data_IF_120514799098
#
_entry.id   IF_120514799098
#
_cell.length_a   1.000
_cell.length_b   1.000
_cell.length_c   1.000
_cell.angle_alpha   90.00
_cell.angle_beta   90.00
_cell.angle_gamma   90.00
#
_symmetry.space_group_name_H-M   'P 1'
#
loop_
_entity.id
_entity.type
_entity.pdbx_description
1 polymer ?
#
# COMPACT_ATOMS: atom_id res chain seq x y z
N UNK A 1 12.03 19.66 -21.99
CA UNK A 1 11.33 20.97 -21.54
C UNK A 1 11.90 20.81 -20.02
N UNK A 2 12.53 21.68 -19.24
CA UNK A 2 12.93 21.26 -17.77
C UNK A 2 11.85 20.58 -17.09
N UNK A 3 12.41 19.82 -16.13
CA UNK A 3 12.35 18.95 -14.79
C UNK A 3 12.45 19.31 -13.20
N UNK A 4 11.29 20.00 -12.31
CA UNK A 4 12.11 19.79 -11.13
C UNK A 4 11.28 18.86 -10.46
N UNK A 5 12.00 18.08 -9.40
CA UNK A 5 11.72 16.99 -8.40
C UNK A 5 11.50 18.23 -7.37
N UNK A 6 9.99 17.63 -6.86
CA UNK A 6 9.60 18.60 -5.54
C UNK A 6 9.85 17.57 -4.16
N UNK A 7 10.59 18.37 -3.59
CA UNK A 7 10.76 17.56 -2.30
C UNK A 7 9.21 16.96 -1.45
N UNK A 8 9.27 15.88 -0.81
CA UNK A 8 7.86 15.47 -0.43
C UNK A 8 8.37 14.74 0.64
N UNK A 9 7.64 14.60 1.85
CA UNK A 9 7.73 14.05 3.13
C UNK A 9 6.47 13.13 3.69
N UNK A 10 6.66 12.11 4.43
CA UNK A 10 5.52 11.28 4.77
C UNK A 10 4.39 10.82 3.48
N UNK A 11 5.11 10.05 2.77
CA UNK A 11 4.86 9.97 1.52
C UNK A 11 5.13 8.36 1.40
N UNK A 12 5.55 7.73 2.34
CA UNK A 12 5.75 6.28 2.50
C UNK A 12 5.09 5.31 2.69
N UNK A 13 4.41 4.28 2.13
CA UNK A 13 3.49 3.38 2.92
C UNK A 13 4.18 1.60 2.70
N UNK A 14 4.88 1.35 4.03
CA UNK A 14 5.51 0.06 3.84
C UNK A 14 4.60 -1.13 4.31
N UNK A 15 4.69 -2.24 3.72
CA UNK A 15 4.40 -3.11 4.00
C UNK A 15 5.04 -4.61 4.09
N UNK A 16 4.88 -5.49 4.98
CA UNK A 16 5.40 -6.80 5.24
C UNK A 16 5.96 -7.49 3.58
N UNK A 17 6.80 -7.84 3.55
CA UNK A 17 7.90 -8.84 2.32
C UNK A 17 8.62 -10.05 3.17
N UNK A 18 8.18 -11.16 2.57
CA UNK A 18 8.85 -12.22 2.80
C UNK A 18 9.68 -12.48 1.70
N UNK A 19 11.17 -12.80 2.06
CA UNK A 19 12.24 -13.13 0.78
C UNK A 19 11.79 -14.30 0.56
N UNK A 20 12.15 -15.15 -0.78
CA UNK A 20 11.99 -16.32 -1.37
C UNK A 20 13.24 -17.36 -0.42
N UNK A 21 12.70 -18.73 -0.07
CA UNK A 21 13.58 -19.38 0.55
C UNK A 21 14.16 -18.72 2.21
N UNK A 22 13.25 -17.37 2.57
CA UNK A 22 13.23 -17.37 4.54
C UNK A 22 12.14 -18.05 4.85
N UNK A 23 12.89 -18.77 6.13
CA UNK A 23 12.13 -19.37 6.89
C UNK A 23 10.66 -18.42 7.51
N UNK A 24 9.14 -19.32 7.15
CA UNK A 24 8.22 -18.71 8.16
C UNK A 24 8.47 -18.98 9.30
N UNK A 25 7.93 -17.80 10.23
CA UNK A 25 8.05 -17.99 11.86
C UNK A 25 6.57 -17.60 12.18
N UNK A 26 6.01 -18.07 13.51
CA UNK A 26 4.86 -17.28 14.18
C UNK A 26 4.70 -15.98 14.03
N UNK A 27 5.43 -15.14 14.09
CA UNK A 27 5.07 -13.52 13.74
C UNK A 27 5.41 -13.21 12.74
N UNK A 28 5.94 -13.91 11.75
CA UNK A 28 5.39 -13.91 9.87
C UNK A 28 4.03 -13.82 9.62
N UNK A 29 3.64 -15.06 10.56
CA UNK A 29 2.50 -15.23 10.37
C UNK A 29 1.37 -14.43 10.89
N UNK A 30 1.39 -13.84 11.95
CA UNK A 30 0.69 -12.90 12.73
C UNK A 30 0.93 -11.23 11.28
N UNK A 31 1.95 -10.97 10.88
CA UNK A 31 2.35 -10.18 10.33
C UNK A 31 1.40 -10.60 9.02
N UNK A 32 1.07 -11.23 8.08
CA UNK A 32 0.81 -11.62 7.25
C UNK A 32 -1.22 -12.07 7.52
N UNK A 33 -1.47 -12.73 8.34
CA UNK A 33 -2.66 -12.77 9.12
C UNK A 33 -3.40 -11.24 9.58
N UNK A 34 -2.44 -9.85 9.22
CA UNK A 34 -2.90 -9.01 9.76
C UNK A 34 -2.97 -8.51 11.08
N UNK A 35 -3.24 -9.29 12.16
CA UNK A 35 -2.94 -9.22 13.80
C UNK A 35 -1.89 -7.96 14.01
N UNK A 36 -0.92 -7.54 12.56
CA UNK A 36 -0.03 -6.44 13.54
C UNK A 36 -0.62 -5.29 12.07
N UNK A 37 -0.90 -4.51 12.86
CA UNK A 37 -1.82 -3.47 11.74
C UNK A 37 -0.50 -2.97 11.03
N UNK A 38 0.58 -2.25 11.61
CA UNK A 38 1.94 -1.80 10.57
C UNK A 38 2.53 -2.34 9.58
N UNK A 39 2.01 -3.52 9.66
CA UNK A 39 2.70 -4.75 8.74
C UNK A 39 2.14 -4.96 7.76
N UNK A 40 0.76 -5.22 8.03
CA UNK A 40 -0.82 -5.64 7.34
C UNK A 40 -1.03 -4.53 5.91
N UNK A 41 -1.32 -5.03 4.99
CA UNK A 41 -2.00 -4.26 3.89
C UNK A 41 -3.36 -3.65 4.34
N UNK A 42 -3.93 -4.57 4.97
CA UNK A 42 -5.48 -4.48 5.84
C UNK A 42 -5.93 -3.09 5.57
N UNK A 43 -5.48 -2.25 6.34
CA UNK A 43 -5.75 -0.80 6.38
C UNK A 43 -5.72 0.17 4.63
N UNK A 44 -4.58 0.02 4.34
CA UNK A 44 -4.95 0.14 2.58
C UNK A 44 -5.59 -0.55 1.89
N UNK A 45 -5.91 -1.90 1.87
CA UNK A 45 -7.39 -2.50 1.80
C UNK A 45 -8.39 -2.16 1.57
N UNK A 46 -8.82 -1.86 3.06
CA UNK A 46 -9.76 -1.13 3.66
C UNK A 46 -10.21 0.33 2.60
N UNK A 47 -9.09 0.63 2.35
CA UNK A 47 -8.91 2.43 1.72
C UNK A 47 -9.12 1.85 0.53
N UNK A 48 -8.45 0.78 -0.50
CA UNK A 48 -8.84 0.30 -1.35
C UNK A 48 -10.26 0.04 -1.85
N UNK A 49 -11.05 -0.84 -0.95
CA UNK A 49 -12.29 -1.58 -0.80
C UNK A 49 -13.65 -0.60 -1.33
N UNK A 50 -13.07 0.74 -0.10
CA UNK A 50 -14.23 2.10 -0.27
C UNK A 50 -13.78 2.97 -1.38
N UNK A 51 -12.53 2.54 -2.28
CA UNK A 51 -12.29 3.16 -3.85
C UNK A 51 -13.02 2.24 -4.92
N UNK A 52 -13.06 0.85 -4.72
CA UNK A 52 -12.97 0.03 -5.65
C UNK A 52 -14.80 -0.36 -5.90
N UNK A 53 -16.06 0.33 -4.84
CA UNK A 53 -17.22 0.07 -5.42
C UNK A 53 -17.35 0.66 -7.19
N UNK A 54 -16.66 0.61 -7.65
CA UNK A 54 -17.02 0.26 -8.97
C UNK A 54 -16.09 0.55 -10.62
N UNK A 55 -14.76 0.28 -10.00
CA UNK A 55 -13.66 0.05 -11.08
C UNK A 55 -12.68 -0.84 -10.78
N UNK A 56 -12.16 -1.30 -11.55
CA UNK A 56 -10.76 -2.56 -11.82
C UNK A 56 -9.67 -1.42 -12.73
N UNK A 57 -9.73 -0.18 -12.60
CA UNK A 57 -8.56 0.35 -12.46
C UNK A 57 -8.14 1.20 -11.65
N UNK A 58 -6.84 2.14 -11.91
CA UNK A 58 -5.97 2.70 -10.53
C UNK A 58 -7.22 3.89 -9.86
N UNK A 59 -7.44 3.89 -8.86
CA UNK A 59 -8.07 5.35 -7.99
C UNK A 59 -7.55 5.86 -7.43
N UNK A 60 -7.86 7.41 -7.72
CA UNK A 60 -7.47 8.21 -7.15
C UNK A 60 -8.53 8.68 -6.03
N UNK A 61 -8.18 8.96 -4.63
CA UNK A 61 -9.15 9.86 -3.56
C UNK A 61 -8.36 11.03 -3.21
N UNK A 62 -9.25 12.13 -2.88
CA UNK A 62 -8.79 13.60 -2.24
C UNK A 62 -8.35 14.28 -3.73
N UNK A 63 -7.04 14.93 -3.44
CA UNK A 63 -6.46 16.03 -4.29
C UNK A 63 -7.12 16.92 -4.52
N UNK A 64 -8.04 17.83 -3.54
CA UNK A 64 -8.79 19.31 -4.12
C UNK A 64 -7.46 20.46 -4.05
N UNK A 65 -7.85 20.65 -4.83
CA UNK A 65 -6.94 21.84 -5.77
C UNK A 65 -7.40 23.09 -5.38
N UNK A 66 -6.50 23.83 -4.84
CA UNK A 66 -6.88 25.53 -4.49
C UNK A 66 -5.61 26.45 -4.58
N UNK A 67 -6.31 27.78 -5.06
CA UNK A 67 -5.01 28.75 -4.60
C UNK A 67 -4.94 29.48 -3.49
N UNK A 68 -3.89 29.43 -2.91
CA UNK A 68 -3.34 30.01 -1.61
C UNK A 68 -3.21 31.22 -1.79
N UNK A 69 -2.42 31.07 -2.97
CA UNK A 69 -2.28 32.81 -3.06
C UNK A 69 -1.71 32.99 -4.76
N UNK A 70 -1.71 34.01 -5.28
CA UNK A 70 -1.34 33.78 -6.64
C UNK A 70 0.42 33.57 -7.35
N UNK A 71 0.87 32.72 -6.37
CA UNK A 71 2.09 31.67 -6.45
C UNK A 71 2.02 30.72 -6.14
N UNK A 72 1.02 30.17 -5.02
CA UNK A 72 0.63 29.02 -4.41
C UNK A 72 0.12 28.16 -4.70
N UNK A 73 0.10 26.71 -4.95
CA UNK A 73 -1.37 26.49 -5.11
C UNK A 73 -0.98 25.14 -4.42
N UNK A 74 -1.96 24.84 -3.69
CA UNK A 74 -2.45 24.10 -2.43
C UNK A 74 -2.71 22.84 -3.38
N UNK A 75 -2.79 21.48 -2.58
CA UNK A 75 -2.88 20.24 -3.25
C UNK A 75 -3.56 19.90 -1.61
N UNK A 76 -4.68 19.05 -1.66
CA UNK A 76 -5.32 18.33 -0.45
C UNK A 76 -4.46 17.29 -0.51
N UNK A 77 -4.08 16.35 0.91
CA UNK A 77 -3.45 15.13 0.58
C UNK A 77 -4.50 13.92 0.08
N UNK A 78 -4.00 13.06 -0.54
CA UNK A 78 -4.39 12.02 -1.58
C UNK A 78 -3.88 10.62 -1.32
N UNK A 79 -4.78 9.82 -1.78
CA UNK A 79 -4.65 8.29 -1.81
C UNK A 79 -4.87 8.02 -3.42
N UNK A 80 -3.73 6.93 -3.69
CA UNK A 80 -3.73 6.16 -5.15
C UNK A 80 -3.89 5.02 -4.75
N UNK A 81 -4.48 4.55 -5.53
CA UNK A 81 -4.95 2.68 -5.19
C UNK A 81 -4.19 2.19 -6.49
N UNK A 82 -3.70 0.80 -6.42
CA UNK A 82 -3.51 0.11 -7.21
C UNK A 82 -3.99 -1.19 -7.33
N UNK A 83 -4.29 -2.52 -7.82
CA UNK A 83 -5.10 -3.83 -7.55
C UNK A 83 -3.62 -4.69 -6.52
N UNK A 84 -2.60 -3.99 -6.66
CA UNK A 84 -1.57 -4.42 -5.40
C UNK A 84 -0.74 -3.79 -4.61
N UNK A 85 -1.55 -2.63 -4.63
CA UNK A 85 -0.18 -1.22 -3.84
C UNK A 85 -0.92 -0.02 -3.65
N UNK A 86 -1.20 0.51 -2.57
CA UNK A 86 -1.47 2.13 -1.71
C UNK A 86 -0.30 2.51 -1.73
N UNK A 87 -0.73 4.41 -2.37
CA UNK A 87 0.26 5.29 -2.27
C UNK A 87 -0.30 6.27 -1.50
N UNK A 88 0.05 7.07 -0.53
CA UNK A 88 -0.09 8.22 0.10
C UNK A 88 0.70 9.41 -0.70
N UNK A 89 -0.24 10.34 -1.15
CA UNK A 89 0.55 11.67 -1.46
C UNK A 89 -0.01 12.93 -0.21
N UNK A 90 1.42 13.32 0.71
CA UNK A 90 0.64 14.13 1.64
C UNK A 90 0.23 14.81 0.99
N UNK A 91 -0.64 16.55 1.73
CA UNK A 91 -0.68 17.66 1.56
C UNK A 91 0.66 18.31 0.54
N UNK A 92 0.29 18.81 -0.28
CA UNK A 92 1.57 19.57 -1.13
C UNK A 92 1.29 21.41 -1.41
N UNK A 93 2.47 21.92 -1.26
CA UNK A 93 2.44 23.53 -1.13
C UNK A 93 3.12 23.67 -2.51
N UNK A 94 2.58 23.76 -3.95
CA UNK A 94 3.24 24.14 -4.91
C UNK A 94 3.62 25.50 -5.18
N UNK A 95 4.85 25.71 -5.25
CA UNK A 95 5.60 27.14 -6.31
C UNK A 95 5.86 26.31 -7.48
N UNK A 96 4.93 27.12 -8.64
CA UNK A 96 5.55 27.00 -9.84
C UNK A 96 6.66 27.55 -10.46
N UNK A 97 7.79 27.23 -10.89
CA UNK A 97 9.07 27.33 -10.77
C UNK A 97 9.01 28.86 -11.63
N UNK A 98 10.37 29.35 -11.06
CA UNK A 98 10.67 30.38 -11.90
C UNK A 98 11.33 30.44 -13.50
N UNK A 99 10.73 31.49 -13.97
CA UNK A 99 10.62 30.97 -15.99
C UNK A 99 9.49 30.67 -16.50
N UNK A 100 8.41 30.15 -15.36
CA UNK A 100 7.69 29.17 -16.07
C UNK A 100 6.55 29.99 -16.47
N UNK A 101 5.80 30.07 -17.62
CA UNK A 101 4.07 30.40 -18.37
C UNK A 101 3.53 29.53 -18.50
N UNK A 102 3.82 28.08 -18.50
CA UNK A 102 2.93 26.95 -18.67
C UNK A 102 3.46 25.69 -17.95
N UNK A 103 2.64 24.77 -17.69
CA UNK A 103 3.21 23.70 -16.57
C UNK A 103 2.13 22.63 -16.43
N UNK A 104 2.58 21.37 -15.86
CA UNK A 104 2.43 20.16 -15.24
C UNK A 104 2.90 19.89 -13.74
N UNK A 105 2.45 19.72 -12.88
CA UNK A 105 2.72 18.88 -11.39
C UNK A 105 2.51 17.45 -12.12
N UNK A 106 3.61 16.78 -11.67
CA UNK A 106 3.05 15.11 -12.03
C UNK A 106 3.26 14.21 -10.76
N UNK A 107 2.69 13.06 -10.74
CA UNK A 107 2.90 11.97 -9.81
C UNK A 107 4.00 10.67 -10.50
N UNK A 108 5.11 10.70 -9.85
CA UNK A 108 5.52 9.04 -10.65
C UNK A 108 5.61 8.08 -8.96
N UNK A 109 5.04 7.04 -8.98
CA UNK A 109 4.61 6.16 -8.22
C UNK A 109 5.83 4.99 -8.32
N UNK A 110 6.56 4.70 -7.34
CA UNK A 110 7.79 3.85 -7.13
C UNK A 110 7.44 2.80 -5.47
N UNK A 111 8.22 1.71 -6.50
CA UNK A 111 8.29 0.41 -5.47
C UNK A 111 9.56 0.18 -4.90
N UNK A 112 9.82 -0.01 -3.78
CA UNK A 112 11.24 -0.80 -3.46
C UNK A 112 11.32 -1.35 -2.45
N UNK A 113 12.37 -2.81 -2.57
CA UNK A 113 12.42 -3.55 -1.50
C UNK A 113 13.11 -2.20 -0.25
N UNK A 114 12.90 -2.57 1.19
CA UNK A 114 13.29 -1.72 2.24
C UNK A 114 13.00 -2.62 3.40
N UNK A 115 14.02 -2.28 4.23
CA UNK A 115 14.27 -2.58 5.75
C UNK A 115 14.52 -3.79 5.92
N UNK A 116 16.00 -3.76 5.80
CA UNK A 116 17.21 -4.71 5.87
C UNK A 116 17.43 -5.18 7.06
N UNK A 117 16.94 -6.73 7.44
CA UNK A 117 17.27 -7.49 8.55
C UNK A 117 17.73 -8.71 8.46
N UNK A 118 18.59 -9.20 9.56
CA UNK A 118 19.18 -10.81 9.33
C UNK A 118 17.81 -11.68 9.36
N UNK A 119 17.41 -12.27 8.74
CA UNK A 119 16.37 -13.38 8.85
C UNK A 119 16.72 -14.76 8.09
N UNK A 120 16.13 -15.66 9.01
CA UNK A 120 16.85 -17.27 8.69
C UNK A 120 16.40 -17.43 6.94
N UNK A 121 17.77 -17.61 6.28
CA UNK A 121 17.30 -18.49 4.78
C UNK A 121 18.26 -19.49 4.47
N UNK A 122 17.26 -20.86 3.85
CA UNK A 122 17.36 -21.95 3.30
C UNK A 122 18.93 -21.49 2.48
N UNK A 123 19.94 -22.23 2.81
CA UNK A 123 20.77 -22.65 2.29
C UNK A 123 20.87 -23.85 1.31
N UNK A 124 20.80 -23.92 0.23
CA UNK A 124 21.15 -25.77 -0.51
C UNK A 124 21.96 -26.27 -0.55
N UNK A 125 23.16 -25.57 -0.08
CA UNK A 125 24.35 -26.36 -0.20
C UNK A 125 24.72 -27.07 1.50
N UNK A 126 24.16 -26.26 2.45
CA UNK A 126 24.22 -26.76 3.72
C UNK A 126 23.38 -27.24 4.27
N UNK A 127 21.96 -27.27 3.16
CA UNK A 127 20.85 -27.41 3.56
C UNK A 127 19.94 -27.19 5.51
N UNK A 128 20.41 -25.88 5.20
CA UNK A 128 20.22 -25.41 6.66
C UNK A 128 19.83 -23.87 6.74
N UNK A 129 19.05 -23.47 7.51
CA UNK A 129 19.10 -22.15 7.45
C UNK A 129 20.26 -21.72 8.28
N UNK A 130 20.05 -20.15 7.22
CA UNK A 130 21.46 -19.51 8.24
C UNK A 130 20.90 -18.04 8.17
N UNK A 131 21.42 -17.16 9.31
CA UNK A 131 20.89 -15.52 9.04
C UNK A 131 21.59 -15.03 7.88
N UNK A 132 20.86 -14.65 6.77
CA UNK A 132 21.29 -13.26 5.84
C UNK A 132 20.22 -12.34 5.97
N UNK A 133 21.13 -11.10 5.74
CA UNK A 133 20.57 -9.79 5.40
C UNK A 133 20.01 -9.89 4.09
N UNK A 134 18.52 -9.71 4.58
CA UNK A 134 17.40 -9.56 3.59
C UNK A 134 16.65 -8.38 3.60
N UNK A 135 15.65 -8.09 2.70
CA UNK A 135 14.83 -6.69 2.88
C UNK A 135 13.76 -7.46 3.54
N UNK A 136 13.24 -6.83 4.55
CA UNK A 136 11.53 -7.25 5.22
C UNK A 136 10.38 -6.45 4.78
N UNK A 137 10.38 -5.85 4.33
CA UNK A 137 9.22 -4.59 3.48
C UNK A 137 9.80 -4.20 1.87
N UNK A 138 8.26 -4.28 1.61
CA UNK A 138 8.10 -3.36 0.25
C UNK A 138 7.74 -2.05 0.25
N UNK A 139 8.42 -1.00 0.06
CA UNK A 139 7.89 0.65 -0.23
C UNK A 139 7.57 0.62 -1.15
N UNK A 140 5.95 1.58 -0.97
CA UNK A 140 5.31 2.25 -1.59
C UNK A 140 5.75 3.68 -1.46
N UNK A 141 6.18 4.57 -2.50
CA UNK A 141 6.52 6.15 -2.61
C UNK A 141 6.11 6.24 -3.47
N UNK A 142 5.40 7.51 -3.31
CA UNK A 142 4.79 8.82 -4.26
C UNK A 142 6.01 9.73 -4.57
N UNK A 143 6.47 10.33 -5.52
CA UNK A 143 7.28 11.66 -5.52
C UNK A 143 6.53 12.51 -6.93
N UNK A 144 6.84 13.89 -6.66
CA UNK A 144 5.80 14.77 -7.12
C UNK A 144 7.03 15.71 -8.01
N UNK A 145 6.36 15.59 -9.24
CA UNK A 145 7.48 16.76 -10.59
C UNK A 145 7.16 17.42 -10.84
N UNK A 146 7.70 18.88 -11.35
CA UNK A 146 7.25 19.94 -12.09
C UNK A 146 7.99 19.64 -13.40
N UNK A 147 7.13 19.77 -14.79
CA UNK A 147 7.58 20.30 -15.76
C UNK A 147 6.92 21.23 -16.57
N UNK A 148 7.48 22.16 -17.18
CA UNK A 148 6.90 23.19 -17.41
C UNK A 148 7.74 23.77 -18.75
N UNK A 149 7.24 25.19 -19.12
CA UNK A 149 8.04 25.89 -20.20
C UNK A 149 7.46 27.34 -19.70
N UNK A 150 8.18 28.44 -20.35
CA UNK A 150 8.73 29.42 -20.97
C UNK A 150 7.75 30.13 -21.73
N UNK A 151 7.46 29.71 -23.06
CA UNK A 151 6.32 29.64 -24.19
C UNK A 151 4.89 28.56 -23.74
N UNK A 152 4.04 29.33 -24.41
CA UNK A 152 2.48 28.83 -24.02
C UNK A 152 2.76 27.60 -25.34
N UNK A 153 1.82 26.20 -24.43
CA UNK A 153 1.91 25.17 -24.86
C UNK A 153 2.10 24.14 -23.41
N UNK A 154 1.03 23.57 -22.93
CA UNK A 154 1.11 22.56 -22.31
C UNK A 154 2.09 21.51 -22.07
N UNK A 155 3.03 21.08 -21.51
CA UNK A 155 3.92 20.05 -21.26
C UNK A 155 2.80 18.59 -21.20
N UNK A 156 3.68 17.29 -22.24
CA UNK A 156 2.97 16.54 -22.35
C UNK A 156 3.22 15.57 -20.95
N UNK A 157 2.13 14.81 -20.12
CA UNK A 157 2.32 13.94 -19.20
C UNK A 157 3.47 12.96 -19.70
N UNK A 158 4.55 12.91 -18.51
CA UNK A 158 5.65 12.01 -18.78
C UNK A 158 5.28 10.47 -18.76
N UNK A 159 5.73 9.33 -19.72
CA UNK A 159 5.22 8.47 -19.95
C UNK A 159 5.59 7.59 -18.44
N UNK A 160 4.55 6.80 -17.91
CA UNK A 160 4.68 6.09 -16.47
C UNK A 160 4.25 7.32 -15.23
N UNK A 161 4.23 8.09 -15.49
CA UNK A 161 3.76 9.48 -14.52
C UNK A 161 2.30 9.82 -14.82
N UNK A 162 1.69 10.12 -13.32
CA UNK A 162 0.44 10.34 -13.36
C UNK A 162 0.54 12.37 -13.64
N UNK A 163 -0.42 12.32 -13.99
CA UNK A 163 -1.08 13.70 -14.46
C UNK A 163 -1.55 14.38 -13.42
N UNK A 164 -0.86 15.55 -12.48
CA UNK A 164 -2.20 15.65 -10.78
C UNK A 164 -2.40 17.37 -11.47
N UNK A 165 -1.86 17.93 -12.35
CA UNK A 165 -2.82 19.53 -12.07
C UNK A 165 -1.77 20.30 -13.41
N UNK A 166 -2.40 21.25 -14.05
CA UNK A 166 -1.80 22.08 -14.80
C UNK A 166 -2.11 23.32 -14.22
N UNK A 167 -0.96 24.31 -14.32
CA UNK A 167 -1.48 25.65 -14.49
C UNK A 167 -0.89 26.58 -15.52
N UNK A 168 -1.68 28.15 -15.45
CA UNK A 168 -0.71 29.34 -16.46
C UNK A 168 -0.66 30.11 -15.33
N UNK A 169 0.11 30.78 -16.16
CA UNK A 169 0.81 31.94 -15.60
C UNK A 169 0.05 33.49 -16.21
N UNK A 170 -0.50 34.00 -15.95
CA UNK A 170 -0.29 35.85 -16.81
C UNK A 170 0.81 36.23 -17.59
N UNK A 171 1.82 35.79 -17.15
CA UNK A 171 3.18 36.12 -18.12
C UNK A 171 4.46 35.08 -17.28
N UNK A 172 5.49 34.77 -18.00
CA UNK A 172 7.05 34.35 -17.17
C UNK A 172 6.98 35.34 -16.37
N UNK A 173 6.94 34.55 -14.77
CA UNK A 173 7.00 35.12 -13.77
C UNK A 173 5.94 35.79 -13.66
N UNK A 174 4.72 35.64 -13.64
CA UNK A 174 3.22 36.46 -13.56
C UNK A 174 2.83 35.39 -12.29
N UNK A 175 1.60 35.99 -11.73
CA UNK A 175 1.01 34.97 -10.87
C UNK A 175 0.24 33.76 -12.14
N UNK A 176 -0.37 32.77 -10.70
CA UNK A 176 -0.67 32.07 -11.82
C UNK A 176 -2.28 32.60 -11.86
N UNK A 177 -3.14 32.03 -13.20
CA UNK A 177 -4.13 32.36 -13.35
C UNK A 177 -4.98 31.35 -13.77
N UNK A 178 -4.31 29.96 -13.54
CA UNK A 178 -5.55 29.02 -13.92
C UNK A 178 -4.66 28.00 -13.15
N UNK A 179 -5.92 27.32 -12.45
CA UNK A 179 -5.21 25.91 -12.57
C UNK A 179 -6.33 24.82 -13.01
N UNK A 180 -5.79 23.99 -13.29
CA UNK A 180 -6.78 22.64 -13.04
C UNK A 180 -6.04 21.44 -12.77
N UNK A 181 -7.19 20.39 -12.66
CA UNK A 181 -6.91 19.31 -12.01
C UNK A 181 -6.65 18.59 -13.56
N UNK A 182 -6.05 17.36 -13.33
CA UNK A 182 -5.47 16.51 -14.63
C UNK A 182 -6.12 14.99 -13.69
N UNK A 183 -5.54 14.94 -13.08
CA UNK A 183 -5.83 13.66 -11.92
C UNK A 183 -7.19 13.50 -11.88
N UNK A 184 -7.52 12.21 -12.61
CA UNK A 184 -9.20 11.74 -12.64
C UNK A 184 -9.31 11.42 -11.13
N UNK A 185 -9.85 12.24 -10.35
CA UNK A 185 -10.14 11.96 -8.87
C UNK A 185 -11.79 11.38 -8.71
N UNK A 186 -11.91 9.82 -7.68
CA UNK A 186 -13.43 9.64 -7.55
C UNK A 186 -13.89 10.82 -6.40
N UNK A 187 -14.85 11.40 -6.87
CA UNK A 187 -15.38 11.93 -6.30
C UNK A 187 -16.87 11.15 -5.50
N UNK A 188 -16.98 11.14 -3.67
CA UNK A 188 -17.67 10.04 -3.54
C UNK A 188 -18.98 10.96 -3.47
N UNK A 189 -19.03 12.18 -4.13
CA UNK A 189 -20.63 13.06 -3.56
C UNK A 189 -21.58 12.23 -4.66
N UNK A 190 -22.39 11.87 -3.60
CA UNK A 190 -23.80 11.29 -4.39
C UNK A 190 -23.62 9.86 -4.69
N UNK A 191 -22.42 8.91 -4.20
CA UNK A 191 -22.97 7.35 -4.20
C UNK A 191 -24.56 7.07 -3.32
N UNK A 192 -25.43 6.76 -4.17
CA UNK A 192 -27.07 6.51 -4.58
C UNK A 192 -27.10 5.61 -4.75
N UNK A 193 -26.56 4.14 -4.04
CA UNK A 193 -26.02 2.78 -4.75
C UNK A 193 -27.08 1.91 -3.59
N UNK A 194 -27.86 1.47 -3.84
CA UNK A 194 -28.80 0.24 -3.36
C UNK A 194 -27.94 -0.51 -4.26
N UNK A 195 -26.99 -1.13 -3.01
CA UNK A 195 -26.46 -2.27 -3.18
C UNK A 195 -26.75 -3.09 -2.84
N UNK A 196 -27.66 -4.28 -3.48
CA UNK A 196 -28.23 -5.63 -3.08
C UNK A 196 -27.21 -6.02 -2.40
N UNK A 197 -27.10 -6.47 -0.92
CA UNK A 197 -25.95 -7.36 0.08
C UNK A 197 -26.74 -7.98 0.22
N UNK A 198 -25.52 -8.97 -0.06
CA UNK A 198 -26.00 -10.78 0.50
C UNK A 198 -27.07 -10.90 0.86
N UNK A 199 -27.55 -11.39 1.24
CA UNK A 199 -29.03 -11.97 2.04
C UNK A 199 -28.21 -12.47 3.62
N UNK A 200 -27.01 -12.71 3.85
CA UNK A 200 -26.33 -13.46 5.04
C UNK A 200 -25.83 -12.03 5.83
N UNK A 201 -25.95 -11.18 4.85
CA UNK A 201 -25.61 -9.57 5.52
C UNK A 201 -27.23 -9.06 6.41
N UNK A 202 -27.00 -9.51 7.77
CA UNK A 202 -28.02 -8.92 8.69
C UNK A 202 -28.39 -7.94 8.88
N UNK A 203 -28.99 -6.93 8.32
CA UNK A 203 -28.89 -5.06 8.25
C UNK A 203 -27.72 -4.63 8.17
N UNK A 204 -27.43 -3.97 7.44
CA UNK A 204 -26.34 -2.72 7.00
C UNK A 204 -27.40 -1.54 6.53
N UNK A 205 -28.00 -1.07 6.69
CA UNK A 205 -29.22 0.02 6.68
C UNK A 205 -28.45 1.57 6.34
N UNK A 206 -27.09 1.24 6.26
CA UNK A 206 -26.26 2.67 5.74
C UNK A 206 -24.79 2.12 5.32
N UNK A 207 -23.78 3.18 4.45
CA UNK A 207 -22.92 2.53 4.36
C UNK A 207 -21.61 3.14 5.30
N UNK A 208 -22.08 3.61 6.05
CA UNK A 208 -21.20 3.82 7.61
C UNK A 208 -21.66 2.64 8.19
N UNK A 209 -22.58 1.72 8.71
CA UNK A 209 -22.45 0.48 9.27
C UNK A 209 -21.92 -0.84 8.24
N UNK A 210 -22.10 -0.57 7.51
CA UNK A 210 -21.07 -1.32 6.14
C UNK A 210 -19.70 -1.09 6.67
N UNK A 211 -19.56 0.17 6.22
CA UNK A 211 -17.89 0.53 6.85
C UNK A 211 -17.50 -0.01 8.28
N UNK A 212 -18.46 0.38 9.20
CA UNK A 212 -18.11 0.30 10.44
C UNK A 212 -18.47 -1.59 11.10
N UNK A 213 -18.90 -2.05 10.06
CA UNK A 213 -19.19 -3.66 9.83
C UNK A 213 -18.10 -4.45 9.42
N UNK A 214 -17.37 -3.99 8.23
CA UNK A 214 -16.39 -4.60 7.43
C UNK A 214 -15.07 -4.07 8.65
N UNK A 215 -15.20 -2.95 8.87
CA UNK A 215 -14.04 -2.62 10.55
C UNK A 215 -14.38 -3.60 11.31
N UNK A 216 -15.26 -3.47 11.90
CA UNK A 216 -15.40 -4.46 13.42
C UNK A 216 -14.88 -6.21 12.66
N UNK A 217 -15.59 -6.47 11.67
CA UNK A 217 -15.63 -7.82 11.26
C UNK A 217 -13.48 -7.93 10.96
N UNK A 218 -13.26 -6.75 10.13
CA UNK A 218 -11.78 -6.95 9.61
C UNK A 218 -11.07 -7.22 11.47
N UNK A 219 -11.33 -6.96 12.47
CA UNK A 219 -10.88 -6.15 13.86
C UNK A 219 -11.31 -7.43 14.69
N UNK A 220 -12.51 -8.03 14.33
CA UNK A 220 -13.52 -9.08 15.01
C UNK A 220 -12.65 -10.37 14.82
N UNK A 221 -11.60 -11.04 13.41
CA UNK A 221 -11.14 -11.71 12.91
C UNK A 221 -10.59 -11.80 13.96
N UNK A 222 -10.80 -13.51 14.28
CA UNK A 222 -10.23 -14.54 14.74
C UNK A 222 -8.72 -14.89 13.77
N UNK A 223 -7.85 -13.65 13.92
CA UNK A 223 -6.33 -13.77 13.44
C UNK A 223 -5.45 -15.25 13.94
N UNK A 224 -4.96 -15.96 12.95
CA UNK A 224 -4.48 -17.26 13.50
C UNK A 224 -3.62 -16.31 14.18
N UNK A 225 -3.68 -16.20 15.80
CA UNK A 225 -2.30 -15.49 16.41
C UNK A 225 -1.48 -17.42 17.17
N UNK A 226 -0.23 -16.73 16.44
CA UNK A 226 0.34 -18.32 16.94
C UNK A 226 0.69 -17.53 18.16
N UNK A 227 0.55 -18.11 18.86
CA UNK A 227 1.21 -17.90 20.27
C UNK A 227 2.63 -18.46 20.64
N UNK A 228 3.62 -18.03 20.46
CA UNK A 228 4.72 -19.17 20.96
C UNK A 228 4.88 -19.82 22.18
N UNK A 229 4.31 -21.45 21.94
CA UNK A 229 4.36 -22.06 23.14
C UNK A 229 5.57 -21.82 24.10
N UNK A 230 4.85 -22.12 25.61
CA UNK A 230 5.91 -22.05 26.24
C UNK A 230 7.02 -23.03 26.71
N UNK A 231 7.07 -24.16 26.20
CA UNK A 231 7.36 -25.20 26.03
C UNK A 231 8.14 -25.10 24.82
N UNK A 232 9.97 -24.53 24.92
CA UNK A 232 10.63 -25.64 24.28
C UNK A 232 10.88 -27.19 24.53
N UNK A 233 10.12 -28.13 23.82
CA UNK A 233 10.05 -29.72 24.16
C UNK A 233 11.56 -29.70 23.61
N UNK A 234 12.52 -30.27 23.99
CA UNK A 234 13.63 -30.40 23.20
C UNK A 234 13.98 -32.07 22.90
N UNK A 235 12.55 -32.72 23.33
CA UNK A 235 12.07 -33.77 22.57
C UNK A 235 12.10 -34.34 21.14
N UNK A 236 13.20 -35.06 20.91
CA UNK A 236 13.56 -35.29 19.45
C UNK A 236 12.26 -35.84 18.77
N UNK A 237 12.00 -34.82 17.69
CA UNK A 237 11.10 -35.20 17.34
C UNK A 237 11.12 -36.17 15.56
N UNK A 238 10.70 -37.20 15.63
CA UNK A 238 10.63 -38.17 14.69
C UNK A 238 9.43 -38.58 14.01
N UNK A 239 9.65 -38.78 12.68
CA UNK A 239 8.70 -39.03 11.55
C UNK A 239 9.08 -40.65 10.97
N UNK A 240 7.55 -41.16 11.13
CA UNK A 240 7.60 -42.68 10.37
C UNK A 240 6.27 -42.88 9.15
N UNK A 241 6.93 -43.34 7.89
CA UNK A 241 6.19 -43.16 7.12
C UNK A 241 5.78 -44.85 6.57
N UNK A 242 4.58 -45.19 7.00
CA UNK A 242 4.11 -46.54 6.48
C UNK A 242 3.37 -46.98 5.58
N UNK A 243 3.50 -46.95 4.28
CA UNK A 243 2.71 -47.06 3.12
C UNK A 243 2.20 -45.29 2.98
N UNK A 244 1.28 -44.95 3.13
CA UNK A 244 0.44 -44.26 2.74
C UNK A 244 -0.03 -43.07 3.57
N UNK A 245 0.67 -43.70 4.89
CA UNK A 245 0.26 -43.12 6.13
C UNK A 245 1.87 -42.49 7.02
N UNK A 246 1.81 -41.48 7.17
CA UNK A 246 2.69 -40.82 8.19
C UNK A 246 2.10 -41.01 9.85
N UNK A 247 3.12 -41.26 10.51
CA UNK A 247 2.85 -40.69 12.06
C UNK A 247 4.56 -40.25 12.60
N UNK A 248 4.07 -39.60 13.77
CA UNK A 248 5.01 -38.81 14.36
C UNK A 248 4.54 -39.56 15.75
N UNK A 249 6.17 -39.03 16.82
CA UNK A 249 6.68 -39.29 17.61
C UNK A 249 7.31 -38.15 18.28
N UNK A 250 7.21 -37.93 19.64
CA UNK A 250 8.29 -36.96 20.45
C UNK A 250 8.26 -37.31 21.76
N UNK A 251 8.42 -39.09 22.23
CA UNK A 251 9.18 -39.62 22.72
C UNK A 251 10.30 -40.83 22.22
N UNK A 252 11.28 -40.48 21.09
CA UNK A 252 11.67 -41.35 20.45
C UNK A 252 11.66 -42.40 19.69
N UNK A 253 10.25 -42.40 19.74
CA UNK A 253 9.47 -43.66 18.74
C UNK A 253 9.24 -44.79 19.85
N UNK A 254 8.34 -44.15 21.34
CA UNK A 254 7.51 -45.20 22.21
C UNK A 254 6.49 -44.91 21.79
N UNK A 255 5.71 -43.46 21.39
CA UNK A 255 4.24 -44.21 21.23
C UNK A 255 4.11 -42.74 19.76
N UNK A 256 3.93 -43.57 18.71
CA UNK A 256 3.68 -43.20 17.19
C UNK A 256 1.85 -42.56 17.32
N UNK A 257 1.98 -41.53 16.71
CA UNK A 257 0.35 -40.50 16.42
C UNK A 257 0.49 -40.31 14.95
N UNK A 258 -0.55 -40.75 14.74
CA UNK A 258 -1.08 -40.37 13.16
C UNK A 258 -1.14 -38.65 13.02
N UNK A 259 -0.30 -38.21 12.01
CA UNK A 259 -0.64 -36.93 11.78
C UNK A 259 -2.59 -36.58 11.23
N UNK A 260 -3.27 -36.20 12.06
CA UNK A 260 -4.15 -35.09 11.90
C UNK A 260 -4.71 -34.39 10.11
#
# INVERSE_FOLDING_TARGET
MPEILIPISNNEVKVYYQSPFQKVTAEDLNRLSGAEATHSIVPSLLSAILATIGRDAETAIGFDLHLENASTIRVSSGIIIRPDSVYIVPELVLSPSAGSLEGIFEINLSQSLSDTKAVPVFNTVTERFQPQAKPTRKSFTSQVFEQWTPVSGLPPVTQNRLGLLSYRKSGVNGPVTTISRILPVYDPHLIGIDVDLDPGILENDSLADAINWIYNHFENKDFIKTTPSPGFDDANFRVRIQGNYAYWSKDEGGHWLPFA
#
